data_IF_915637655644
#
_entry.id   IF_915637655644
#
_cell.length_a   1.000
_cell.length_b   1.000
_cell.length_c   1.000
_cell.angle_alpha   90.00
_cell.angle_beta   90.00
_cell.angle_gamma   90.00
#
_symmetry.space_group_name_H-M   'P 1'
#
loop_
_entity.id
_entity.type
_entity.pdbx_description
1 polymer ?
#
# COMPACT_ATOMS: atom_id res chain seq x y z
N UNK A 1 7.69 -14.92 -7.85
CA UNK A 1 6.35 -14.67 -6.75
C UNK A 1 5.15 -15.14 -7.52
N UNK A 2 3.88 -15.59 -6.78
CA UNK A 2 2.87 -15.43 -7.44
C UNK A 2 2.19 -14.39 -7.21
N UNK A 3 1.21 -13.65 -8.29
CA UNK A 3 0.91 -12.52 -8.60
C UNK A 3 -0.84 -12.61 -8.73
N UNK A 4 -1.44 -12.44 -8.13
CA UNK A 4 -3.30 -12.50 -8.24
C UNK A 4 -3.71 -11.05 -8.27
N UNK A 5 -3.93 -10.38 -9.44
CA UNK A 5 -5.01 -9.41 -9.50
C UNK A 5 -6.25 -8.93 -9.45
N UNK A 6 -6.35 -8.34 -8.90
CA UNK A 6 -7.95 -8.32 -8.81
C UNK A 6 -8.48 -6.42 -9.15
N UNK A 7 -7.57 -5.96 -9.88
CA UNK A 7 -7.90 -4.80 -10.14
C UNK A 7 -9.17 -4.50 -11.22
N UNK A 8 -10.07 -3.68 -10.04
CA UNK A 8 -11.26 -3.60 -11.08
C UNK A 8 -10.77 -2.21 -12.49
N UNK A 9 -11.56 -2.65 -13.26
CA UNK A 9 -11.72 -1.84 -14.80
C UNK A 9 -10.32 -2.21 -15.91
N UNK A 10 -10.14 -3.57 -15.28
CA UNK A 10 -8.71 -3.72 -16.44
C UNK A 10 -9.31 -4.77 -17.55
N UNK A 11 -8.50 -4.20 -19.00
CA UNK A 11 -8.80 -5.33 -19.98
C UNK A 11 -8.56 -6.87 -19.56
N UNK A 12 -8.75 -7.94 -20.76
CA UNK A 12 -8.03 -8.47 -20.48
C UNK A 12 -6.48 -9.07 -20.39
N UNK A 13 -6.29 -8.26 -21.32
CA UNK A 13 -4.71 -8.02 -21.24
C UNK A 13 -3.94 -7.39 -19.92
N UNK A 14 -4.84 -7.14 -18.89
CA UNK A 14 -4.22 -6.40 -17.79
C UNK A 14 -4.15 -4.80 -17.70
N UNK A 15 -4.57 -4.42 -18.89
CA UNK A 15 -4.14 -2.58 -19.66
C UNK A 15 -5.72 -1.93 -19.15
N UNK A 16 -5.44 -0.77 -18.70
CA UNK A 16 -6.81 0.07 -19.14
C UNK A 16 -7.05 1.31 -19.68
N UNK A 17 -7.87 1.04 -20.33
CA UNK A 17 -8.66 1.48 -21.31
C UNK A 17 -8.79 3.34 -21.26
N UNK A 18 -8.29 3.92 -21.66
CA UNK A 18 -8.87 5.77 -21.46
C UNK A 18 -10.15 5.74 -20.79
N UNK A 19 -11.08 5.33 -21.24
CA UNK A 19 -12.67 5.14 -20.57
C UNK A 19 -12.53 4.77 -19.25
N UNK A 20 -11.63 3.53 -19.08
CA UNK A 20 -11.73 3.17 -18.07
C UNK A 20 -11.07 3.71 -16.44
N UNK A 21 -10.28 4.58 -17.39
CA UNK A 21 -9.72 5.52 -16.63
C UNK A 21 -10.47 6.15 -16.10
N UNK A 22 -11.28 7.10 -16.60
CA UNK A 22 -12.34 8.17 -16.85
C UNK A 22 -13.44 7.94 -15.65
N UNK A 23 -13.46 6.34 -15.86
CA UNK A 23 -14.58 5.78 -15.30
C UNK A 23 -14.17 5.46 -13.54
N UNK A 24 -12.61 5.05 -13.63
CA UNK A 24 -11.89 4.91 -12.12
C UNK A 24 -11.63 5.94 -11.21
N UNK A 25 -11.64 7.07 -11.99
CA UNK A 25 -11.27 8.69 -11.58
C UNK A 25 -12.80 8.97 -10.97
N UNK A 26 -13.54 8.75 -11.83
CA UNK A 26 -15.23 9.11 -10.77
C UNK A 26 -15.57 8.08 -9.67
N UNK A 27 -14.77 7.20 -9.54
CA UNK A 27 -15.65 6.09 -9.15
C UNK A 27 -14.77 5.64 -7.10
N UNK A 28 -13.42 6.06 -7.80
CA UNK A 28 -12.19 5.56 -7.00
C UNK A 28 -11.63 7.05 -6.36
N UNK A 29 -11.79 8.15 -7.42
CA UNK A 29 -10.95 9.57 -6.59
C UNK A 29 -10.06 9.36 -7.63
N UNK A 30 -9.45 10.98 -7.85
CA UNK A 30 -8.20 11.47 -8.71
C UNK A 30 -6.97 10.65 -8.20
N UNK A 31 -6.93 10.05 -7.39
CA UNK A 31 -5.39 9.06 -7.06
C UNK A 31 -5.55 8.07 -7.57
N UNK A 32 -6.68 7.16 -7.97
CA UNK A 32 -6.32 6.48 -8.35
C UNK A 32 -5.50 5.38 -9.51
N UNK A 33 -5.53 6.08 -10.35
CA UNK A 33 -4.40 6.20 -11.63
C UNK A 33 -2.93 6.41 -11.08
N UNK A 34 -2.95 7.21 -10.87
CA UNK A 34 -1.21 7.50 -9.43
C UNK A 34 -1.28 6.39 -8.83
N UNK A 35 -2.06 5.75 -7.94
CA UNK A 35 -1.88 4.86 -7.03
C UNK A 35 -1.33 3.39 -7.58
N UNK A 36 -2.48 3.20 -8.72
CA UNK A 36 -2.05 1.41 -9.43
C UNK A 36 -0.91 2.14 -10.23
N UNK A 37 -0.12 3.12 -10.50
CA UNK A 37 1.10 2.73 -11.46
C UNK A 37 2.16 2.98 -10.59
N UNK A 38 1.87 3.47 -9.53
CA UNK A 38 2.95 3.49 -8.20
C UNK A 38 2.70 1.71 -7.86
N UNK A 39 1.70 1.25 -7.42
CA UNK A 39 1.57 -0.09 -7.09
C UNK A 39 2.32 -1.09 -8.14
N UNK A 40 2.09 -0.77 -9.57
CA UNK A 40 2.74 -1.59 -10.30
C UNK A 40 4.29 -1.63 -10.58
N UNK A 41 4.65 -0.15 -9.96
CA UNK A 41 6.01 0.02 -10.09
C UNK A 41 6.76 -1.10 -8.52
N UNK A 42 6.32 -0.49 -7.64
CA UNK A 42 6.41 -1.70 -6.40
C UNK A 42 6.48 -3.12 -6.62
N UNK A 43 5.37 -3.57 -7.39
CA UNK A 43 5.17 -5.02 -7.78
C UNK A 43 6.25 -5.69 -8.55
N UNK A 44 6.94 -4.59 -9.48
CA UNK A 44 7.73 -5.32 -10.33
C UNK A 44 9.39 -5.55 -9.26
N UNK A 45 9.83 -4.40 -8.34
CA UNK A 45 11.00 -4.70 -7.52
C UNK A 45 10.43 -6.11 -7.06
N UNK A 46 9.17 -6.12 -6.42
CA UNK A 46 8.53 -7.55 -5.47
C UNK A 46 9.22 -8.38 -5.94
N UNK A 47 8.51 -8.59 -7.26
CA UNK A 47 8.43 -9.85 -8.32
C UNK A 47 10.24 -10.20 -8.46
N UNK A 48 10.74 -9.62 -8.56
CA UNK A 48 12.35 -9.62 -9.12
C UNK A 48 13.22 -10.19 -7.79
N UNK A 49 12.65 -9.92 -6.58
CA UNK A 49 13.44 -9.99 -5.10
C UNK A 49 12.69 -11.32 -4.15
N UNK A 50 11.35 -11.43 -4.80
CA UNK A 50 10.27 -12.20 -3.85
C UNK A 50 10.19 -13.89 -4.89
N UNK A 51 10.65 -14.44 -4.22
CA UNK A 51 10.87 -16.12 -4.77
C UNK A 51 9.31 -16.74 -4.22
N UNK A 52 9.21 -18.17 -5.02
CA UNK A 52 8.31 -18.70 -5.16
C UNK A 52 7.16 -19.32 -4.02
N UNK A 53 7.93 -18.68 -2.54
CA UNK A 53 7.00 -18.83 -1.64
C UNK A 53 6.08 -18.00 -1.18
N UNK A 54 6.10 -16.29 -2.16
CA UNK A 54 5.50 -15.73 -1.71
C UNK A 54 4.23 -15.12 -3.01
N UNK A 55 2.89 -14.85 -2.15
CA UNK A 55 1.59 -14.79 -2.51
C UNK A 55 1.19 -13.45 -2.42
N UNK A 56 1.17 -12.44 -3.74
CA UNK A 56 1.09 -11.12 -3.56
C UNK A 56 -0.56 -11.25 -4.33
N UNK A 57 -1.48 -10.44 -3.67
CA UNK A 57 -3.26 -10.02 -3.85
C UNK A 57 -2.95 -8.12 -4.26
N UNK A 58 -3.39 -8.41 -5.37
CA UNK A 58 -3.59 -6.77 -5.79
C UNK A 58 -4.84 -6.19 -5.85
N UNK A 59 -5.10 -5.11 -5.11
CA UNK A 59 -6.65 -4.13 -5.14
C UNK A 59 -7.75 -5.76 -4.87
N UNK A 60 -7.49 -6.04 -3.82
CA UNK A 60 -8.79 -7.30 -3.18
C UNK A 60 -9.73 -6.21 -3.13
N UNK A 61 -10.79 -6.75 -3.18
CA UNK A 61 -11.99 -6.07 -2.54
C UNK A 61 -12.59 -6.69 -1.56
N UNK A 62 -12.54 -6.68 -0.43
CA UNK A 62 -12.94 -7.25 0.87
C UNK A 62 -14.35 -7.18 0.57
N UNK A 63 -15.07 -8.85 1.52
CA UNK A 63 -16.70 -9.20 1.07
C UNK A 63 -17.60 -8.55 1.71
N UNK A 64 -18.71 -7.85 1.28
CA UNK A 64 -19.71 -6.93 1.78
C UNK A 64 -18.97 -5.59 2.20
N UNK A 65 -17.82 -5.20 1.83
CA UNK A 65 -17.85 -3.52 1.37
C UNK A 65 -17.42 -2.73 0.13
N UNK A 66 -16.92 -2.10 0.46
CA UNK A 66 -16.02 -1.16 -0.94
C UNK A 66 -14.78 -0.85 -0.68
N UNK A 67 -14.07 -1.61 0.70
CA UNK A 67 -12.81 -1.04 0.78
C UNK A 67 -12.11 -1.68 -0.44
N UNK A 68 -10.88 -1.15 -0.82
CA UNK A 68 -9.91 -2.39 -1.73
C UNK A 68 -8.67 -2.27 -1.06
N UNK A 69 -8.27 -3.55 -0.89
CA UNK A 69 -7.02 -3.18 -0.03
C UNK A 69 -5.88 -3.36 -1.01
N UNK A 70 -4.89 -2.51 -1.42
CA UNK A 70 -3.67 -2.31 -2.62
C UNK A 70 -3.11 -3.27 -2.37
N UNK A 71 -2.63 -4.12 -1.42
CA UNK A 71 -1.11 -5.06 -1.78
C UNK A 71 -1.22 -5.36 -0.36
N UNK A 72 -2.15 -7.20 -0.60
CA UNK A 72 -1.94 -8.13 0.72
C UNK A 72 -0.78 -9.01 -0.07
N UNK A 73 0.68 -8.75 0.82
CA UNK A 73 1.95 -9.85 1.03
C UNK A 73 1.53 -11.17 1.58
N UNK A 74 1.75 -12.09 1.66
CA UNK A 74 1.43 -13.56 1.96
C UNK A 74 2.80 -14.23 1.95
N UNK A 75 3.92 -14.83 2.88
CA UNK A 75 4.74 -15.41 2.91
C UNK A 75 5.52 -15.86 4.46
N UNK A 76 6.35 -15.97 4.14
CA UNK A 76 7.44 -16.55 5.88
C UNK A 76 7.36 -15.84 6.57
N UNK A 77 7.56 -14.31 6.45
CA UNK A 77 7.30 -13.55 7.28
C UNK A 77 5.85 -13.24 7.95
N UNK A 78 5.15 -13.96 7.57
CA UNK A 78 3.42 -13.57 7.57
C UNK A 78 2.52 -12.74 6.89
N UNK A 79 1.52 -12.35 7.16
CA UNK A 79 0.72 -11.44 6.32
C UNK A 79 0.71 -9.61 6.44
N UNK A 80 1.22 -9.06 5.23
CA UNK A 80 1.79 -7.92 5.12
C UNK A 80 0.51 -7.28 4.02
N UNK A 81 0.07 -6.00 5.22
CA UNK A 81 -0.88 -5.28 3.68
C UNK A 81 -0.28 -4.05 3.44
N UNK A 82 0.22 -3.66 2.31
CA UNK A 82 1.00 -2.50 1.99
C UNK A 82 -0.01 -1.71 1.15
N UNK A 83 0.31 -0.52 1.83
CA UNK A 83 -0.20 0.71 1.26
C UNK A 83 0.85 1.55 0.61
N UNK A 84 0.42 1.16 -0.94
CA UNK A 84 1.97 2.03 -1.93
C UNK A 84 0.86 3.64 -1.97
N UNK A 85 2.23 4.48 -1.78
CA UNK A 85 1.66 5.57 -2.29
C UNK A 85 2.58 6.16 -3.19
N UNK A 86 1.87 7.40 -3.92
CA UNK A 86 2.80 8.44 -5.03
C UNK A 86 3.05 9.97 -4.71
N UNK A 87 3.37 9.98 -3.69
CA UNK A 87 3.49 11.24 -3.16
C UNK A 87 4.68 11.60 -3.32
N UNK A 88 5.24 13.19 -3.04
CA UNK A 88 6.20 13.83 -3.45
C UNK A 88 6.64 14.74 -2.40
N UNK A 89 7.77 15.19 -1.83
CA UNK A 89 8.37 16.55 -1.25
C UNK A 89 8.50 15.58 0.61
N UNK A 90 8.73 16.62 1.33
CA UNK A 90 8.89 16.28 2.92
C UNK A 90 8.28 16.25 3.96
N UNK A 91 8.44 14.75 4.16
CA UNK A 91 7.20 14.83 5.42
C UNK A 91 7.96 14.21 6.44
N UNK A 92 6.91 14.37 7.69
CA UNK A 92 7.05 14.12 8.86
C UNK A 92 6.58 13.00 9.77
N UNK A 93 6.68 12.01 9.85
CA UNK A 93 5.91 10.90 10.57
C UNK A 93 6.38 10.88 12.00
N UNK A 94 5.78 11.07 13.37
CA UNK A 94 5.96 10.75 14.63
C UNK A 94 4.61 10.20 15.05
N UNK A 95 5.18 9.63 15.85
CA UNK A 95 3.65 8.22 16.03
C UNK A 95 2.75 8.18 15.07
N UNK A 96 1.33 8.38 15.53
CA UNK A 96 0.28 8.22 14.38
C UNK A 96 0.55 9.76 13.42
N UNK A 97 0.89 10.59 14.01
CA UNK A 97 1.15 12.16 12.94
C UNK A 97 1.55 11.71 12.03
N UNK A 98 1.27 12.74 10.90
CA UNK A 98 1.58 12.36 9.35
C UNK A 98 1.32 14.28 8.58
N UNK A 99 2.85 14.99 8.42
CA UNK A 99 2.45 16.13 7.95
C UNK A 99 3.72 16.29 7.33
N UNK A 100 3.70 17.57 6.70
CA UNK A 100 5.08 18.63 6.43
C UNK A 100 5.17 19.76 7.59
N UNK A 101 6.69 20.01 7.19
CA UNK A 101 7.48 21.26 7.97
C UNK A 101 8.03 22.07 7.43
N UNK A 102 7.40 23.14 8.04
CA UNK A 102 8.00 24.41 7.50
C UNK A 102 7.66 25.58 8.08
N UNK A 103 9.16 26.39 8.18
CA UNK A 103 9.36 27.14 8.74
C UNK A 103 9.88 27.01 10.67
N UNK A 104 10.37 25.32 11.03
CA UNK A 104 9.99 24.92 12.02
C UNK A 104 8.22 24.44 12.63
N UNK A 105 7.55 24.51 11.74
CA UNK A 105 6.21 24.13 12.04
C UNK A 105 6.17 22.95 11.53
N UNK A 106 5.40 22.18 12.45
CA UNK A 106 4.34 20.75 11.77
C UNK A 106 3.08 21.49 11.33
N UNK A 107 2.51 20.78 9.91
CA UNK A 107 1.44 21.05 9.26
C UNK A 107 0.95 19.69 9.03
N UNK A 108 -0.35 19.38 9.85
CA UNK A 108 -1.09 18.31 9.11
C UNK A 108 -1.47 17.87 8.03
N UNK A 109 -0.54 16.82 7.28
CA UNK A 109 -1.55 16.44 5.88
C UNK A 109 -2.94 16.25 5.66
N UNK A 110 -3.54 16.79 4.45
CA UNK A 110 -4.75 16.48 4.41
C UNK A 110 -5.47 15.13 4.63
N UNK A 111 -4.39 14.18 3.60
CA UNK A 111 -4.35 12.53 4.13
C UNK A 111 -3.39 12.13 4.98
N UNK A 112 -3.85 11.61 6.23
CA UNK A 112 -2.87 10.59 7.32
C UNK A 112 -2.69 9.40 6.81
N UNK A 113 -1.26 9.51 5.98
CA UNK A 113 -1.20 8.14 5.05
C UNK A 113 -0.75 6.80 6.41
N UNK A 114 -0.36 7.37 7.39
CA UNK A 114 0.13 6.92 8.57
C UNK A 114 -1.22 6.17 8.84
N UNK A 115 -1.73 6.26 9.04
CA UNK A 115 -3.16 6.08 9.89
C UNK A 115 -4.51 5.30 8.52
N UNK A 116 -4.01 5.79 7.46
CA UNK A 116 -4.96 4.78 6.21
C UNK A 116 -4.00 3.38 6.16
N UNK A 117 -2.72 3.42 6.14
CA UNK A 117 -2.25 2.19 5.63
C UNK A 117 -2.29 1.09 7.48
N UNK A 118 -2.28 1.71 8.69
CA UNK A 118 -2.53 1.15 9.88
C UNK A 118 -4.36 0.41 10.07
N UNK A 119 -5.12 1.73 9.40
CA UNK A 119 -6.21 0.80 9.20
C UNK A 119 -6.44 -0.07 8.18
N UNK A 120 -5.78 -0.34 7.31
CA UNK A 120 -5.88 -0.95 6.36
C UNK A 120 -5.77 -2.42 6.84
N UNK A 121 -4.64 -2.81 8.01
CA UNK A 121 -3.85 -3.78 8.10
C UNK A 121 -4.92 -4.18 9.17
N UNK A 122 -5.49 -3.18 10.08
CA UNK A 122 -6.41 -3.97 11.02
C UNK A 122 -7.88 -4.38 10.40
N UNK A 123 -8.48 -3.87 9.33
CA UNK A 123 -9.48 -4.20 8.55
C UNK A 123 -9.23 -5.70 7.64
N UNK A 124 -7.76 -5.72 7.36
CA UNK A 124 -7.82 -7.37 6.63
C UNK A 124 -7.71 -8.04 7.95
N UNK A 125 -7.38 -7.91 8.97
CA UNK A 125 -7.04 -8.65 10.02
C UNK A 125 -8.45 -9.11 10.67
N UNK A 126 -9.30 -8.03 11.11
CA UNK A 126 -10.53 -8.37 11.13
C UNK A 126 -11.06 -9.37 10.13
N UNK A 127 -11.08 -8.98 9.04
CA UNK A 127 -11.65 -9.71 8.04
C UNK A 127 -11.30 -11.48 7.96
N UNK A 128 -10.05 -11.42 8.29
CA UNK A 128 -9.41 -12.89 7.95
C UNK A 128 -9.70 -13.86 9.60
N UNK A 129 -9.79 -12.71 10.85
CA UNK A 129 -10.46 -13.43 12.14
C UNK A 129 -11.72 -14.09 11.48
N UNK A 130 -12.73 -13.23 10.84
CA UNK A 130 -14.13 -13.63 11.17
C UNK A 130 -14.30 -14.69 9.77
N UNK A 131 -13.37 -15.09 8.94
CA UNK A 131 -12.85 -16.30 8.20
C UNK A 131 -12.69 -17.28 9.09
N UNK A 132 -12.41 -17.46 10.04
CA UNK A 132 -11.41 -18.46 10.79
C UNK A 132 -10.31 -18.58 11.16
N UNK A 133 -9.27 -17.53 9.96
CA UNK A 133 -8.02 -17.53 9.86
C UNK A 133 -7.42 -17.13 11.36
N UNK A 134 -6.56 -18.39 11.59
CA UNK A 134 -5.57 -18.06 12.81
C UNK A 134 -3.97 -17.59 12.04
N UNK A 135 -3.45 -16.92 12.67
CA UNK A 135 -1.97 -16.55 12.02
C UNK A 135 -1.32 -15.70 13.39
N UNK A 136 -0.05 -16.18 13.82
CA UNK A 136 0.37 -16.47 15.05
C UNK A 136 1.16 -14.84 15.25
N UNK A 137 1.63 -13.85 14.23
CA UNK A 137 2.33 -12.72 14.04
C UNK A 137 1.42 -11.38 13.64
N UNK A 138 -0.07 -11.67 13.45
CA UNK A 138 -1.24 -10.88 13.07
C UNK A 138 -0.56 -10.15 11.74
N UNK A 139 -1.22 -9.14 11.42
CA UNK A 139 -1.33 -8.53 10.09
C UNK A 139 0.10 -7.32 10.04
N UNK A 140 0.94 -7.02 9.31
CA UNK A 140 2.01 -5.88 9.84
C UNK A 140 1.15 -4.98 8.64
N UNK A 141 1.06 -3.44 8.56
CA UNK A 141 0.69 -3.01 7.92
C UNK A 141 2.23 -1.66 7.76
N UNK A 142 2.19 -1.88 6.31
CA UNK A 142 3.51 -1.31 5.82
C UNK A 142 2.80 0.35 4.93
N UNK A 143 3.83 0.93 5.26
CA UNK A 143 3.83 2.21 4.18
C UNK A 143 4.57 2.22 3.41
N UNK A 144 4.54 1.85 2.12
CA UNK A 144 5.80 1.88 1.05
C UNK A 144 5.53 3.11 -0.72
N UNK A 145 6.43 3.46 -0.85
CA UNK A 145 7.04 4.58 -1.90
C UNK A 145 8.18 4.11 -2.69
N UNK A 146 8.04 3.81 -3.47
CA UNK A 146 9.07 3.46 -5.12
C UNK A 146 9.25 5.14 -5.55
N UNK A 147 9.18 6.31 -5.32
CA UNK A 147 9.24 7.74 -5.44
C UNK A 147 10.09 8.01 -5.08
N UNK A 148 11.70 8.64 -5.03
CA UNK A 148 13.13 9.06 -4.69
C UNK A 148 12.68 10.53 -4.82
N UNK A 149 11.47 10.85 -5.02
CA UNK A 149 11.58 12.56 -4.25
C UNK A 149 10.50 12.66 -3.23
N UNK A 150 10.50 11.64 -2.53
CA UNK A 150 9.42 11.35 -1.33
C UNK A 150 10.80 11.07 -0.26
N UNK A 151 10.60 12.47 1.13
CA UNK A 151 11.78 12.34 1.96
C UNK A 151 10.79 12.07 3.45
N UNK A 152 11.28 11.46 4.24
CA UNK A 152 10.11 11.08 5.42
C UNK A 152 11.41 11.22 7.04
N UNK A 153 11.38 12.31 7.74
CA UNK A 153 12.01 11.81 8.82
C UNK A 153 11.02 11.23 9.57
N UNK A 154 11.56 10.13 10.48
CA UNK A 154 10.52 9.32 11.09
C UNK A 154 10.80 8.92 12.31
N UNK A 155 9.80 9.25 13.74
CA UNK A 155 10.41 8.72 15.12
C UNK A 155 9.17 8.29 15.36
N UNK A 156 9.09 6.71 15.78
CA UNK A 156 8.57 5.55 15.94
C UNK A 156 7.23 5.80 15.40
N UNK A 157 6.74 5.70 14.33
CA UNK A 157 5.75 5.33 13.41
C UNK A 157 4.84 4.64 13.96
N UNK A 158 3.79 4.39 13.48
CA UNK A 158 2.26 3.14 13.82
C UNK A 158 2.50 2.21 13.09
N UNK A 159 2.76 2.73 11.89
CA UNK A 159 3.44 1.45 10.35
C UNK A 159 5.06 1.57 10.43
N UNK A 160 5.45 0.69 9.81
CA UNK A 160 7.00 0.34 9.02
C UNK A 160 6.37 1.22 8.18
N UNK A 161 7.68 1.87 7.59
CA UNK A 161 7.27 2.82 6.36
C UNK A 161 8.96 2.02 5.76
N UNK A 162 8.52 2.08 4.37
CA UNK A 162 9.59 1.28 3.24
C UNK A 162 9.74 2.51 1.99
N UNK A 163 11.06 3.17 1.70
CA UNK A 163 11.05 4.34 1.16
C UNK A 163 11.93 3.17 -0.27
N UNK A 164 11.63 4.39 -1.49
CA UNK A 164 12.31 3.83 -2.93
C UNK A 164 13.63 3.37 -2.49
N UNK A 165 14.88 3.80 -1.92
CA UNK A 165 15.97 2.61 -1.22
C UNK A 165 16.11 1.95 -0.48
N UNK A 166 14.81 1.46 0.03
CA UNK A 166 14.93 0.18 1.26
C UNK A 166 13.98 -0.72 0.63
N UNK A 167 13.44 -0.50 -0.87
CA UNK A 167 12.32 -1.42 -1.11
C UNK A 167 13.22 -2.80 -1.65
N UNK A 168 13.98 -3.24 -2.05
CA UNK A 168 15.18 -4.09 -2.56
C UNK A 168 15.77 -5.09 -1.14
N UNK A 169 15.64 -3.90 -0.26
CA UNK A 169 16.23 -4.70 1.02
C UNK A 169 15.11 -5.19 1.93
N UNK A 170 14.20 -4.66 1.66
CA UNK A 170 12.40 -4.86 2.37
C UNK A 170 12.18 -6.33 1.95
N UNK A 171 12.16 -6.55 0.47
CA UNK A 171 12.35 -8.15 -0.30
C UNK A 171 12.98 -8.99 0.09
N UNK A 172 14.42 -8.58 0.48
CA UNK A 172 15.27 -9.76 0.92
C UNK A 172 15.33 -10.53 2.42
#
# INVERSE_FOLDING_TARGET
MRIIDKTPLTNEDGSISFINRIKGTLQYGFSWYPDLQAQQKAIDILDRQLGKKFILVRNHILENSKIIVPIILIGPPGIQVIYVTHVQGSYRAKNDAWGTVSGGNFKDASINLLKRAHQLGKVVEIYLKKKSFEFPKGVEPILLSVNPALHISSVRPIVRIVLSDAVERFAS
#
